data_IF_630439765739
#
_entry.id   IF_630439765739
#
_cell.length_a   1.000
_cell.length_b   1.000
_cell.length_c   1.000
_cell.angle_alpha   90.00
_cell.angle_beta   90.00
_cell.angle_gamma   90.00
#
_symmetry.space_group_name_H-M   'P 1'
#
loop_
_entity.id
_entity.type
_entity.pdbx_description
1 polymer ?
#
# COMPACT_ATOMS: atom_id res chain seq x y z
N UNK A 1 -5.27 26.98 -7.98
CA UNK A 1 -4.22 26.70 -6.94
C UNK A 1 -4.00 24.75 -6.44
N UNK A 2 -3.24 24.11 -6.64
CA UNK A 2 -2.60 23.30 -6.18
C UNK A 2 -1.68 23.27 -5.36
N UNK A 3 -1.77 23.24 -4.05
CA UNK A 3 -1.42 23.34 -3.07
C UNK A 3 -0.17 22.05 -2.54
N UNK A 4 0.84 21.64 -2.58
CA UNK A 4 1.32 20.13 -1.96
C UNK A 4 2.85 20.65 -0.77
N UNK A 5 2.41 21.96 -0.29
CA UNK A 5 3.15 22.28 0.93
C UNK A 5 3.52 21.67 2.08
N UNK A 6 1.86 20.65 2.34
CA UNK A 6 1.45 19.94 3.75
C UNK A 6 3.13 18.70 4.22
N UNK A 7 3.22 18.29 2.72
CA UNK A 7 4.27 17.07 3.00
C UNK A 7 6.04 17.87 2.87
N UNK A 8 6.95 17.83 3.43
CA UNK A 8 8.09 18.20 2.64
C UNK A 8 8.88 16.78 2.28
N UNK A 9 9.12 16.89 1.05
CA UNK A 9 9.67 15.14 0.58
C UNK A 9 11.12 14.66 0.81
N UNK A 10 11.41 13.57 1.69
CA UNK A 10 12.92 13.39 1.58
C UNK A 10 13.53 13.16 0.46
N UNK A 11 14.70 12.69 0.13
CA UNK A 11 15.54 12.23 -0.83
C UNK A 11 16.12 11.10 -0.52
N UNK A 12 15.42 9.92 -1.09
CA UNK A 12 15.46 8.33 -0.53
C UNK A 12 15.64 7.48 -1.76
N UNK A 13 16.91 6.90 -2.05
CA UNK A 13 17.39 5.95 -2.31
C UNK A 13 16.01 5.01 -3.30
N UNK A 14 16.58 4.76 -4.66
CA UNK A 14 14.90 4.14 -5.17
C UNK A 14 15.26 2.42 -4.96
N UNK A 15 14.46 1.65 -4.40
CA UNK A 15 14.27 0.48 -4.25
C UNK A 15 13.22 -0.58 -4.66
N UNK A 16 13.91 -1.35 -5.95
CA UNK A 16 12.73 -1.69 -7.19
C UNK A 16 12.66 -3.02 -7.03
N UNK A 17 12.31 -3.74 -5.51
CA UNK A 17 12.17 -5.02 -5.42
C UNK A 17 10.67 -5.45 -6.09
N UNK A 18 10.07 -4.05 -5.89
CA UNK A 18 8.44 -4.48 -6.39
C UNK A 18 8.29 -4.09 -8.22
N UNK A 19 9.73 -3.60 -8.12
CA UNK A 19 9.73 -3.56 -9.96
C UNK A 19 9.97 -2.11 -10.08
N UNK A 20 10.13 -1.56 -11.67
CA UNK A 20 10.25 -0.39 -11.58
C UNK A 20 9.19 0.23 -13.02
N UNK A 21 7.66 -0.10 -12.97
CA UNK A 21 6.79 -0.03 -14.01
C UNK A 21 6.30 1.59 -12.93
N UNK A 22 6.71 2.68 -13.23
CA UNK A 22 5.88 3.56 -12.73
C UNK A 22 4.81 3.82 -12.82
N UNK A 23 3.85 2.59 -13.86
CA UNK A 23 2.57 3.02 -14.38
C UNK A 23 1.98 2.23 -13.51
N UNK A 24 2.57 1.57 -12.76
CA UNK A 24 1.65 1.02 -11.54
C UNK A 24 1.23 1.90 -10.32
N UNK A 25 0.27 1.83 -9.95
CA UNK A 25 -0.46 2.48 -8.97
C UNK A 25 -0.33 2.25 -7.43
N UNK A 26 0.71 0.91 -7.32
CA UNK A 26 1.16 0.23 -5.99
C UNK A 26 2.60 1.09 -6.00
N UNK A 27 3.19 1.85 -6.67
CA UNK A 27 4.22 2.23 -6.97
C UNK A 27 4.29 3.66 -6.72
N UNK A 28 3.13 4.29 -6.97
CA UNK A 28 3.11 5.81 -6.68
C UNK A 28 3.35 6.41 -5.14
N UNK A 29 4.55 7.53 -5.57
CA UNK A 29 5.35 8.14 -4.39
C UNK A 29 3.97 8.97 -4.17
N UNK A 30 4.45 9.05 -2.34
CA UNK A 30 3.34 9.64 -1.44
C UNK A 30 3.67 11.03 -1.46
N UNK A 31 2.23 11.96 -1.68
CA UNK A 31 2.24 13.61 -1.73
C UNK A 31 1.53 13.83 -0.62
N UNK A 32 0.94 15.51 -0.77
CA UNK A 32 0.22 16.21 -0.30
C UNK A 32 -1.32 15.92 -0.91
N UNK A 33 -1.14 15.64 -2.53
CA UNK A 33 -1.70 15.82 -3.17
C UNK A 33 -2.31 14.15 -3.62
N UNK A 34 -2.32 12.99 -2.75
CA UNK A 34 -2.06 11.79 -3.45
C UNK A 34 -3.79 11.51 -3.25
N UNK A 35 -3.99 11.85 -4.49
CA UNK A 35 -5.99 11.13 -4.98
C UNK A 35 -5.58 9.56 -5.51
N UNK A 36 -6.59 8.87 -5.29
CA UNK A 36 -6.55 7.57 -5.30
C UNK A 36 -5.78 7.15 -6.14
N UNK A 37 -4.60 7.14 -5.13
CA UNK A 37 -3.17 6.06 -5.60
C UNK A 37 -2.62 7.05 -7.43
N UNK A 38 -3.43 8.17 -7.53
CA UNK A 38 -3.47 8.23 -9.09
C UNK A 38 -4.01 7.27 -9.97
N UNK A 39 -4.75 6.67 -10.00
CA UNK A 39 -5.12 5.31 -10.64
C UNK A 39 -6.36 5.67 -11.68
N UNK A 40 -5.89 5.56 -12.90
CA UNK A 40 -7.03 5.43 -14.00
C UNK A 40 -7.25 4.00 -14.05
N UNK A 41 -8.80 3.96 -14.01
CA UNK A 41 -9.45 2.58 -14.42
C UNK A 41 -10.00 2.56 -16.08
N UNK A 42 -9.39 1.41 -16.61
CA UNK A 42 -9.32 1.66 -17.68
C UNK A 42 -10.42 0.14 -18.29
N UNK A 43 -11.36 0.38 -18.54
CA UNK A 43 -12.26 -0.85 -18.59
C UNK A 43 -12.67 -1.22 -20.28
N UNK A 44 -11.78 -2.34 -21.08
CA UNK A 44 -12.36 -2.79 -22.31
C UNK A 44 -13.66 -3.71 -22.14
N UNK A 45 -14.59 -3.57 -23.25
CA UNK A 45 -16.11 -4.25 -23.35
C UNK A 45 -15.86 -5.02 -24.80
N UNK A 46 -16.21 -5.69 -24.81
CA UNK A 46 -17.11 -5.96 -26.41
C UNK A 46 -18.23 -6.56 -26.00
N UNK A 47 -19.37 -5.30 -26.60
CA UNK A 47 -20.91 -5.41 -26.36
C UNK A 47 -21.67 -5.63 -27.93
N UNK A 48 -21.80 -6.88 -27.92
CA UNK A 48 -22.41 -7.34 -29.53
C UNK A 48 -21.82 -6.95 -30.84
N UNK A 49 -20.30 -7.33 -30.47
CA UNK A 49 -18.98 -7.48 -31.24
C UNK A 49 -18.41 -5.72 -31.93
N UNK A 50 -19.17 -4.91 -31.04
CA UNK A 50 -18.32 -3.29 -30.66
C UNK A 50 -17.67 -3.45 -29.53
N UNK A 51 -16.18 -3.13 -29.50
CA UNK A 51 -15.10 -2.75 -28.63
C UNK A 51 -15.17 -1.45 -27.79
N UNK A 52 -15.52 -1.37 -26.76
CA UNK A 52 -15.46 -0.56 -25.88
C UNK A 52 -14.56 0.06 -25.23
N UNK A 53 -13.85 0.99 -25.07
CA UNK A 53 -12.97 1.17 -24.10
C UNK A 53 -13.11 2.54 -23.63
N UNK A 54 -13.23 2.64 -21.94
CA UNK A 54 -13.47 3.53 -21.47
C UNK A 54 -12.25 3.91 -19.84
N UNK A 55 -11.95 5.16 -19.75
CA UNK A 55 -11.34 5.86 -18.52
C UNK A 55 -12.21 6.74 -17.66
N UNK A 56 -11.51 5.76 -16.55
CA UNK A 56 -12.38 6.38 -14.80
C UNK A 56 -10.81 6.61 -13.92
N UNK A 57 -11.24 8.47 -13.57
CA UNK A 57 -11.79 9.68 -14.28
C UNK A 57 -11.75 9.84 -15.40
N UNK A 58 -12.29 10.42 -16.46
CA UNK A 58 -12.57 10.93 -17.55
C UNK A 58 -11.36 12.24 -17.68
N UNK A 59 -10.13 12.20 -17.25
CA UNK A 59 -9.73 13.33 -17.58
C UNK A 59 -9.10 13.50 -18.94
N UNK A 60 -8.60 14.87 -18.99
CA UNK A 60 -9.37 15.43 -20.88
C UNK A 60 -7.58 14.98 -21.45
N UNK A 61 -6.69 15.22 -20.41
CA UNK A 61 -4.91 14.59 -20.86
C UNK A 61 -5.27 13.39 -21.58
N UNK A 62 -5.54 12.14 -20.87
CA UNK A 62 -5.90 11.28 -21.53
C UNK A 62 -6.56 10.62 -22.43
N UNK A 63 -5.64 10.21 -23.84
CA UNK A 63 -6.33 9.48 -25.43
C UNK A 63 -6.66 8.51 -25.00
N UNK A 64 -7.12 7.73 -25.59
CA UNK A 64 -7.46 6.61 -26.44
C UNK A 64 -7.80 6.32 -27.57
N UNK A 65 -6.61 5.14 -28.00
CA UNK A 65 -6.44 5.00 -29.16
C UNK A 65 -6.88 3.10 -29.38
N UNK A 66 -7.97 3.22 -29.50
CA UNK A 66 -8.44 1.59 -29.06
C UNK A 66 -8.16 1.17 -30.58
N UNK A 67 -7.20 -0.27 -30.52
CA UNK A 67 -7.18 -0.84 -31.59
C UNK A 67 -7.61 -2.18 -31.17
N UNK A 68 -8.27 -2.61 -30.58
CA UNK A 68 -8.58 -4.31 -30.12
C UNK A 68 -9.45 -4.32 -31.14
N UNK A 69 -9.15 -6.25 -31.88
CA UNK A 69 -10.17 -6.75 -32.39
C UNK A 69 -11.20 -7.41 -31.71
N UNK A 70 -12.25 -7.58 -32.53
CA UNK A 70 -13.23 -8.88 -32.05
C UNK A 70 -12.75 -10.42 -32.02
N UNK A 71 -12.48 -11.12 -30.76
CA UNK A 71 -12.34 -12.51 -31.37
C UNK A 71 -13.38 -13.14 -31.18
N UNK A 72 -12.99 -14.54 -31.82
CA UNK A 72 -14.62 -15.49 -32.17
C UNK A 72 -13.95 -16.52 -31.13
N UNK A 73 -13.21 -16.45 -30.05
CA UNK A 73 -13.42 -17.22 -29.21
C UNK A 73 -14.89 -17.66 -27.97
N UNK A 74 -14.92 -18.12 -27.85
CA UNK A 74 -15.98 -18.97 -26.81
C UNK A 74 -15.67 -18.82 -25.10
N UNK A 75 -14.86 -18.49 -24.95
CA UNK A 75 -14.23 -18.16 -23.58
C UNK A 75 -13.81 -16.78 -23.52
N UNK A 76 -13.97 -15.97 -22.53
CA UNK A 76 -13.19 -14.80 -22.10
C UNK A 76 -11.34 -15.20 -21.84
N UNK A 77 -10.92 -15.50 -22.64
CA UNK A 77 -9.47 -15.75 -23.00
C UNK A 77 -9.05 -14.69 -24.10
N UNK A 78 -8.90 -12.87 -23.57
CA UNK A 78 -8.54 -12.16 -24.38
C UNK A 78 -6.85 -11.53 -23.13
N UNK A 79 -6.19 -11.30 -24.49
CA UNK A 79 -4.82 -10.52 -24.09
C UNK A 79 -5.12 -8.91 -24.50
N UNK A 80 -5.60 -8.20 -24.12
CA UNK A 80 -5.94 -6.92 -24.30
C UNK A 80 -4.68 -5.88 -23.33
N UNK A 81 -3.83 -5.90 -24.06
CA UNK A 81 -2.95 -4.53 -24.13
C UNK A 81 -3.06 -3.37 -23.67
N UNK A 82 -2.03 -2.34 -22.63
CA UNK A 82 -2.27 -0.70 -22.58
C UNK A 82 -0.95 -0.58 -22.77
N UNK A 83 -0.27 0.68 -23.93
CA UNK A 83 0.67 0.87 -24.15
C UNK A 83 0.47 2.73 -24.02
N UNK A 84 0.65 3.03 -22.84
CA UNK A 84 0.75 4.55 -22.44
C UNK A 84 2.04 4.97 -23.24
N UNK A 85 1.84 6.70 -24.03
CA UNK A 85 2.92 6.82 -24.69
C UNK A 85 2.70 8.69 -23.97
N UNK A 86 3.64 9.30 -23.63
CA UNK A 86 3.44 10.58 -22.98
C UNK A 86 4.16 11.72 -23.89
N UNK A 87 3.40 12.21 -24.44
CA UNK A 87 4.04 13.38 -25.74
C UNK A 87 4.33 14.80 -24.58
N UNK A 88 5.14 15.23 -25.21
CA UNK A 88 5.58 16.75 -24.44
C UNK A 88 4.86 17.41 -24.21
N UNK A 89 3.41 17.65 -24.46
CA UNK A 89 2.82 18.86 -23.58
C UNK A 89 2.44 18.01 -22.65
N UNK A 90 2.27 16.45 -21.75
CA UNK A 90 2.33 16.17 -21.01
C UNK A 90 0.63 15.31 -21.05
N UNK A 91 0.43 15.13 -22.19
CA UNK A 91 -0.73 14.29 -22.68
C UNK A 91 -0.35 12.94 -22.64
N UNK A 92 -1.43 12.33 -22.44
CA UNK A 92 -0.83 10.60 -22.59
C UNK A 92 -1.96 9.80 -23.57
N UNK A 93 -1.42 9.28 -24.69
CA UNK A 93 -2.14 8.97 -25.58
C UNK A 93 -1.92 6.92 -25.21
N UNK A 94 -2.85 7.09 -24.73
CA UNK A 94 -3.26 4.79 -24.29
C UNK A 94 -3.63 4.15 -25.40
N UNK A 95 -2.94 3.59 -26.53
CA UNK A 95 -3.26 2.77 -27.17
C UNK A 95 -3.49 1.47 -26.73
N UNK A 96 -4.45 0.89 -26.85
CA UNK A 96 -5.31 -0.45 -26.30
C UNK A 96 -5.45 -1.50 -27.54
N UNK A 97 -4.84 -2.70 -27.65
CA UNK A 97 -4.84 -3.42 -28.48
C UNK A 97 -4.83 -4.76 -27.96
N UNK A 98 -4.77 -5.72 -28.66
CA UNK A 98 -5.24 -7.54 -28.82
C UNK A 98 -6.66 -7.48 -29.54
N UNK A 99 -7.02 -8.94 -28.79
CA UNK A 99 -8.27 -8.96 -28.47
C UNK A 99 -9.32 -9.20 -27.74
N UNK A 100 -10.54 -9.50 -27.63
CA UNK A 100 -11.82 -9.62 -26.99
C UNK A 100 -13.14 -10.28 -27.31
N UNK A 101 -12.94 -11.06 -26.51
CA UNK A 101 -14.63 -12.38 -27.32
C UNK A 101 -15.64 -11.54 -26.45
N UNK A 102 -16.60 -11.64 -27.78
CA UNK A 102 -18.54 -11.14 -27.40
C UNK A 102 -18.50 -11.35 -25.59
N UNK A 103 -19.35 -10.39 -25.49
CA UNK A 103 -19.56 -10.56 -23.87
C UNK A 103 -18.31 -10.64 -22.89
N UNK A 104 -17.45 -10.16 -23.39
CA UNK A 104 -16.28 -10.11 -22.28
C UNK A 104 -15.60 -8.92 -21.90
N UNK A 105 -14.84 -8.37 -20.97
CA UNK A 105 -14.44 -7.11 -20.31
C UNK A 105 -13.21 -7.31 -20.42
N UNK A 106 -12.27 -6.61 -20.02
CA UNK A 106 -11.35 -6.42 -19.55
C UNK A 106 -10.97 -4.88 -18.30
N UNK A 107 -10.39 -5.33 -17.74
CA UNK A 107 -9.58 -4.10 -17.06
C UNK A 107 -8.88 -3.99 -16.01
N UNK A 108 -7.33 -2.94 -16.20
CA UNK A 108 -6.39 -2.58 -15.85
C UNK A 108 -6.84 -1.14 -14.98
N UNK A 109 -5.41 -1.27 -14.25
CA UNK A 109 -5.40 0.17 -13.34
C UNK A 109 -3.65 0.86 -13.75
N UNK A 110 -3.62 2.03 -14.34
CA UNK A 110 -2.20 2.66 -14.59
C UNK A 110 -2.46 4.05 -13.99
N UNK A 111 -1.28 4.25 -13.60
CA UNK A 111 -1.17 5.87 -13.10
C UNK A 111 0.01 6.89 -13.86
N UNK A 112 -0.82 7.47 -14.68
CA UNK A 112 0.28 7.96 -15.64
C UNK A 112 0.41 9.79 -15.88
N UNK A 113 0.00 9.57 -14.96
CA UNK A 113 0.21 11.36 -14.86
C UNK A 113 0.62 11.57 -13.41
N UNK A 114 1.17 13.25 -13.44
CA UNK A 114 1.75 13.22 -11.60
C UNK A 114 0.73 14.03 -10.99
N UNK A 115 0.86 13.93 -9.90
CA UNK A 115 0.03 14.44 -8.75
C UNK A 115 -1.02 15.45 -8.91
N UNK A 116 -0.24 16.60 -9.61
CA UNK A 116 -0.83 17.80 -9.53
C UNK A 116 -1.50 17.90 -10.87
N UNK A 117 -1.17 17.52 -12.36
CA UNK A 117 -2.08 16.94 -13.18
C UNK A 117 -3.09 15.99 -13.21
N UNK A 118 -2.91 14.77 -12.79
CA UNK A 118 -4.23 13.92 -12.08
C UNK A 118 -4.94 14.36 -11.49
N UNK A 119 -4.54 15.45 -10.24
CA UNK A 119 -5.39 15.63 -9.14
C UNK A 119 -6.59 16.47 -9.85
N UNK A 120 -5.97 17.81 -10.74
CA UNK A 120 -6.73 18.97 -11.54
C UNK A 120 -7.37 18.35 -12.63
N UNK A 121 -6.93 17.10 -13.51
CA UNK A 121 -7.84 16.79 -14.16
C UNK A 121 -9.17 16.13 -13.46
N UNK A 122 -9.10 15.45 -12.81
CA UNK A 122 -10.30 14.55 -11.88
C UNK A 122 -11.04 15.32 -11.61
N UNK A 123 -10.70 16.64 -11.13
CA UNK A 123 -11.66 17.68 -10.09
C UNK A 123 -12.46 18.71 -11.57
N UNK A 124 -11.76 18.80 -12.41
CA UNK A 124 -12.25 19.21 -13.66
C UNK A 124 -13.57 18.69 -14.39
N UNK A 125 -12.94 17.02 -14.60
CA UNK A 125 -13.81 16.06 -14.52
C UNK A 125 -15.30 16.27 -14.54
N UNK A 126 -14.77 15.88 -13.19
CA UNK A 126 -16.09 15.58 -11.98
C UNK A 126 -17.04 17.04 -12.01
N UNK A 127 -15.98 18.25 -11.87
CA UNK A 127 -16.89 19.32 -12.04
C UNK A 127 -17.81 19.23 -13.35
N UNK A 128 -17.38 19.44 -14.76
CA UNK A 128 -18.03 19.23 -15.73
C UNK A 128 -19.10 18.65 -15.93
N UNK A 129 -19.27 17.22 -15.44
CA UNK A 129 -19.81 16.40 -14.92
C UNK A 129 -21.52 16.49 -14.59
N UNK A 130 -21.33 17.71 -13.20
CA UNK A 130 -21.91 18.54 -12.32
C UNK A 130 -22.46 19.79 -13.23
N UNK A 131 -22.55 19.84 -14.44
CA UNK A 131 -22.41 20.95 -15.01
C UNK A 131 -21.68 22.31 -14.62
N UNK A 132 -20.40 22.26 -13.44
CA UNK A 132 -19.52 23.13 -13.76
C UNK A 132 -18.62 23.63 -14.67
N UNK A 133 -18.13 24.99 -14.84
CA UNK A 133 -16.79 25.04 -15.42
C UNK A 133 -15.83 25.43 -14.48
N UNK A 134 -14.44 25.70 -14.77
CA UNK A 134 -13.37 26.10 -14.51
C UNK A 134 -12.70 26.65 -15.60
N UNK A 135 -12.59 28.06 -15.34
CA UNK A 135 -11.74 28.57 -16.14
C UNK A 135 -10.04 29.08 -16.00
N UNK A 136 -9.04 29.45 -17.04
CA UNK A 136 -7.88 29.51 -16.17
C UNK A 136 -6.67 28.04 -16.06
N UNK A 137 -5.75 28.63 -16.11
CA UNK A 137 -4.44 27.23 -15.97
C UNK A 137 -4.53 27.26 -14.48
N UNK A 138 -3.72 25.84 -14.31
CA UNK A 138 -4.00 25.40 -12.87
C UNK A 138 -2.23 25.27 -12.17
N UNK A 139 -2.30 25.65 -11.11
CA UNK A 139 -0.87 26.46 -11.02
C UNK A 139 -0.49 25.75 -9.40
N UNK A 140 0.63 25.05 -9.48
CA UNK A 140 1.25 24.65 -8.41
C UNK A 140 1.49 25.69 -7.50
N UNK A 141 1.39 25.84 -5.91
CA UNK A 141 1.35 27.19 -5.54
C UNK A 141 1.23 26.73 -3.73
N UNK A 142 1.32 27.42 -2.68
CA UNK A 142 0.45 27.79 -1.41
C UNK A 142 -0.39 29.03 -1.75
N UNK A 143 -1.83 27.56 -1.33
CA UNK A 143 -3.18 28.25 -1.19
C UNK A 143 -2.60 29.73 -0.24
N UNK A 144 -3.73 30.54 -1.01
CA UNK A 144 -3.67 32.07 -1.13
C UNK A 144 -4.36 32.11 0.52
N UNK A 145 -3.42 33.34 1.50
CA UNK A 145 -4.11 33.39 2.82
C UNK A 145 -5.37 34.07 2.97
N UNK A 146 -6.04 34.58 2.24
CA UNK A 146 -7.59 34.96 2.53
C UNK A 146 -8.38 34.10 1.17
N UNK A 147 -7.82 32.79 1.08
CA UNK A 147 -8.81 31.95 0.45
C UNK A 147 -9.84 31.46 1.55
N UNK A 148 -11.25 31.36 1.12
CA UNK A 148 -11.92 30.82 2.04
C UNK A 148 -12.37 29.45 1.53
N UNK A 149 -12.26 28.55 2.41
CA UNK A 149 -12.89 26.69 2.81
C UNK A 149 -14.26 26.66 2.14
N UNK A 150 -14.38 26.66 0.86
CA UNK A 150 -15.66 26.05 0.33
C UNK A 150 -16.29 24.80 1.19
N UNK A 151 -15.40 23.40 0.96
CA UNK A 151 -15.75 22.30 1.37
C UNK A 151 -14.27 21.71 1.98
N UNK A 152 -14.76 20.68 2.67
CA UNK A 152 -13.59 19.81 2.93
C UNK A 152 -14.01 18.28 3.17
N UNK A 153 -13.35 17.59 2.66
CA UNK A 153 -13.44 15.86 2.62
C UNK A 153 -12.14 15.33 3.34
N UNK A 154 -12.94 14.00 3.97
CA UNK A 154 -11.74 13.46 5.52
C UNK A 154 -11.46 12.34 4.73
N UNK A 155 -10.31 11.92 4.85
CA UNK A 155 -10.07 9.99 4.45
C UNK A 155 -11.17 9.09 5.80
N UNK A 156 -11.33 8.14 5.64
CA UNK A 156 -11.45 7.27 6.08
C UNK A 156 -10.67 7.04 8.25
N UNK A 157 -11.53 6.34 8.86
CA UNK A 157 -10.89 6.61 10.13
C UNK A 157 -9.37 5.91 10.04
N UNK A 158 -8.38 6.12 10.81
CA UNK A 158 -7.22 5.52 10.87
C UNK A 158 -6.59 4.12 11.17
N UNK A 159 -7.99 3.32 12.06
CA UNK A 159 -8.13 2.09 11.79
C UNK A 159 -8.60 1.37 10.63
N UNK A 160 -9.16 2.08 9.97
CA UNK A 160 -9.32 1.49 8.29
C UNK A 160 -8.57 1.63 7.38
N UNK A 161 -7.45 2.62 7.37
CA UNK A 161 -6.51 2.97 6.56
C UNK A 161 -5.46 1.86 7.02
N UNK A 162 -4.90 1.73 8.13
CA UNK A 162 -4.35 0.77 8.90
C UNK A 162 -3.99 -0.57 8.79
N UNK A 163 -5.75 -1.01 8.54
CA UNK A 163 -6.31 -2.05 8.08
C UNK A 163 -5.88 -2.22 6.18
N UNK A 164 -6.68 -1.71 5.84
CA UNK A 164 -5.79 -1.16 4.17
C UNK A 164 -4.28 -1.55 3.98
N UNK A 165 -3.75 -0.69 4.91
CA UNK A 165 -1.77 -0.72 4.76
C UNK A 165 -1.81 -2.51 5.09
N UNK A 166 -1.94 -3.31 6.16
CA UNK A 166 -1.82 -4.13 6.23
C UNK A 166 -2.20 -5.48 5.84
N UNK A 167 -3.71 -5.51 5.05
CA UNK A 167 -4.27 -6.06 4.52
C UNK A 167 -3.80 -6.54 3.23
N UNK A 168 -3.45 -5.74 2.62
CA UNK A 168 -2.69 -5.54 1.05
C UNK A 168 -1.48 -5.43 0.76
N UNK A 169 -0.41 -5.19 2.26
CA UNK A 169 0.77 -4.47 1.96
C UNK A 169 0.85 -3.22 1.05
N UNK A 170 0.54 -2.21 1.56
CA UNK A 170 0.00 -1.57 0.61
C UNK A 170 1.11 -0.01 0.65
N UNK A 171 2.39 -0.51 0.40
CA UNK A 171 4.04 0.43 0.43
C UNK A 171 3.07 2.09 -0.07
N UNK A 172 2.27 2.41 -0.74
CA UNK A 172 2.11 3.56 -0.76
C UNK A 172 1.64 4.88 -0.03
N UNK A 173 0.44 3.82 0.81
CA UNK A 173 -0.86 4.25 2.16
C UNK A 173 0.57 3.98 3.43
N UNK A 174 1.38 3.37 3.02
CA UNK A 174 2.11 2.97 4.58
C UNK A 174 3.41 3.92 4.56
N UNK A 175 4.12 4.65 3.01
CA UNK A 175 4.68 5.85 3.27
C UNK A 175 4.07 7.13 3.20
N UNK A 176 2.56 7.17 2.78
CA UNK A 176 1.81 7.99 3.22
C UNK A 176 2.29 8.47 4.41
N UNK A 177 1.05 7.24 5.30
CA UNK A 177 0.98 7.46 6.75
C UNK A 177 1.89 8.08 7.32
N UNK A 178 3.66 7.45 6.69
CA UNK A 178 4.63 8.06 8.18
C UNK A 178 5.24 8.84 7.61
N UNK A 179 5.01 9.68 6.14
CA UNK A 179 5.50 10.96 6.05
C UNK A 179 4.36 12.19 6.99
N UNK A 180 3.08 11.63 6.52
CA UNK A 180 1.73 12.28 7.44
C UNK A 180 1.80 12.44 8.79
N UNK A 181 2.71 11.41 9.48
CA UNK A 181 3.46 11.33 11.09
C UNK A 181 4.18 12.66 11.35
N UNK A 182 5.22 12.71 9.87
CA UNK A 182 6.40 13.59 10.58
C UNK A 182 5.70 14.90 9.99
N UNK A 183 4.99 15.20 8.79
CA UNK A 183 4.52 16.68 8.77
C UNK A 183 3.96 17.18 9.76
N UNK A 184 3.10 15.99 10.72
CA UNK A 184 2.06 16.78 11.59
C UNK A 184 3.30 17.30 13.37
N UNK A 185 3.79 16.36 13.43
CA UNK A 185 4.90 16.50 14.65
C UNK A 185 6.43 17.46 13.73
N UNK A 186 6.64 17.61 12.72
CA UNK A 186 7.84 18.28 12.39
C UNK A 186 8.39 19.60 13.18
N UNK A 187 9.72 19.61 13.67
CA UNK A 187 10.31 20.60 13.98
C UNK A 187 10.84 21.20 12.99
N UNK A 188 11.82 22.49 13.37
CA UNK A 188 12.98 23.32 12.52
C UNK A 188 14.15 22.46 12.30
N UNK A 189 14.56 21.51 13.27
CA UNK A 189 15.70 20.47 13.50
C UNK A 189 15.61 19.47 12.26
N UNK A 190 14.46 18.79 12.12
CA UNK A 190 13.84 16.98 11.23
C UNK A 190 14.89 18.25 9.61
N UNK A 191 14.30 18.80 9.43
CA UNK A 191 14.90 19.16 7.45
C UNK A 191 13.82 18.51 6.64
N UNK A 192 13.57 17.34 6.74
CA UNK A 192 12.30 16.75 6.34
C UNK A 192 11.29 15.67 6.81
N UNK A 193 10.34 15.23 6.31
CA UNK A 193 9.15 14.33 7.17
C UNK A 193 9.56 13.10 7.46
N UNK A 194 9.91 12.44 6.58
CA UNK A 194 10.97 11.54 6.90
C UNK A 194 11.95 11.01 8.21
N UNK A 195 12.66 12.37 8.38
CA UNK A 195 13.19 12.25 9.40
C UNK A 195 12.31 12.57 10.66
N UNK A 196 11.43 13.30 10.58
CA UNK A 196 10.63 13.80 11.84
C UNK A 196 9.76 12.46 11.84
N UNK A 197 9.24 11.88 11.42
CA UNK A 197 8.65 10.66 11.69
C UNK A 197 9.69 9.45 11.84
N UNK A 198 10.47 9.54 12.01
CA UNK A 198 11.74 9.14 12.45
C UNK A 198 12.35 8.95 14.00
N UNK A 199 12.15 10.33 14.37
CA UNK A 199 12.12 10.49 15.68
C UNK A 199 10.70 10.88 16.42
N UNK A 200 9.98 10.28 16.09
CA UNK A 200 8.70 10.79 16.76
C UNK A 200 8.48 9.31 17.08
N UNK A 201 8.70 8.17 16.10
CA UNK A 201 8.32 6.45 16.44
C UNK A 201 10.04 6.40 17.29
N UNK A 202 11.00 6.82 17.46
CA UNK A 202 11.96 6.36 18.14
C UNK A 202 11.61 6.85 19.60
N UNK A 203 10.89 8.34 20.08
CA UNK A 203 10.64 8.79 21.19
C UNK A 203 8.89 7.85 21.26
N UNK A 204 8.22 7.41 20.42
CA UNK A 204 7.19 6.25 20.98
C UNK A 204 7.53 5.39 21.59
N UNK A 205 8.88 4.81 21.20
CA UNK A 205 9.15 3.74 21.28
C UNK A 205 10.04 3.58 22.90
N UNK A 206 10.65 4.53 22.68
CA UNK A 206 10.87 4.76 24.32
C UNK A 206 10.51 5.03 25.45
N UNK A 207 9.18 5.93 25.17
CA UNK A 207 8.19 5.64 26.28
C UNK A 207 7.55 4.22 26.53
N UNK A 208 7.73 3.87 25.75
CA UNK A 208 7.08 2.33 25.92
C UNK A 208 7.93 0.95 26.72
N UNK A 209 9.45 1.85 26.85
CA UNK A 209 10.35 1.02 27.52
C UNK A 209 10.69 0.25 26.30
N UNK A 210 10.45 0.16 25.11
CA UNK A 210 11.86 -0.02 24.17
C UNK A 210 13.07 0.34 23.69
N UNK A 211 13.65 -0.27 23.95
CA UNK A 211 15.64 0.23 23.21
C UNK A 211 15.59 -0.62 21.43
N UNK A 212 15.90 0.41 20.87
CA UNK A 212 15.95 -0.04 19.51
C UNK A 212 17.07 0.26 19.07
N UNK A 213 18.22 -0.13 19.30
CA UNK A 213 19.69 0.36 18.86
C UNK A 213 19.52 0.03 17.20
N UNK A 214 19.15 -1.07 16.90
CA UNK A 214 19.47 -1.66 15.67
C UNK A 214 18.33 -1.06 14.15
N UNK A 215 16.90 -0.16 14.88
CA UNK A 215 16.46 -0.03 14.02
C UNK A 215 16.62 1.63 13.55
N UNK A 216 16.63 1.07 12.00
CA UNK A 216 16.61 1.92 10.84
C UNK A 216 15.38 1.84 9.87
N UNK A 217 14.88 3.13 9.89
CA UNK A 217 13.61 3.62 9.20
C UNK A 217 13.47 4.71 8.12
N UNK A 218 13.66 4.42 7.15
CA UNK A 218 13.43 5.27 5.74
C UNK A 218 12.45 5.91 5.39
N UNK A 219 11.37 4.83 4.95
CA UNK A 219 10.15 5.46 4.32
C UNK A 219 9.09 5.00 5.00
N UNK A 220 9.09 4.16 5.93
CA UNK A 220 7.60 3.36 6.75
C UNK A 220 7.01 2.55 5.85
N UNK A 221 7.36 1.77 4.88
CA UNK A 221 6.73 0.69 4.39
C UNK A 221 7.70 -0.44 4.12
N UNK A 222 8.72 -0.58 4.61
CA UNK A 222 9.65 -1.43 4.58
C UNK A 222 10.46 -1.84 2.61
N UNK A 223 10.00 -0.84 2.32
CA UNK A 223 10.67 -1.17 0.86
C UNK A 223 12.40 -0.38 0.45
N UNK A 224 12.85 -0.83 0.60
CA UNK A 224 14.19 -0.22 1.34
C UNK A 224 15.23 -0.97 1.83
N UNK A 225 16.27 -0.65 0.92
CA UNK A 225 18.09 -1.38 1.10
C UNK A 225 18.56 -1.25 2.44
N UNK A 226 18.02 0.08 3.66
CA UNK A 226 18.89 0.62 4.28
C UNK A 226 17.92 -0.12 5.86
N UNK A 227 16.48 -0.31 5.76
CA UNK A 227 16.05 -0.29 6.54
C UNK A 227 16.08 -1.59 7.72
N UNK A 228 16.36 -1.35 8.93
CA UNK A 228 16.90 -2.69 9.81
C UNK A 228 15.66 -2.94 10.72
N UNK A 229 15.97 -3.88 11.95
CA UNK A 229 15.13 -4.29 12.62
C UNK A 229 15.64 -5.42 13.24
N UNK A 230 15.75 -5.46 14.12
CA UNK A 230 15.99 -6.82 14.84
C UNK A 230 14.70 -7.83 15.00
N UNK A 231 14.69 -9.26 15.36
CA UNK A 231 13.44 -10.04 15.76
C UNK A 231 12.82 -9.52 16.49
N UNK A 232 14.07 -9.28 18.01
CA UNK A 232 13.29 -9.10 19.35
C UNK A 232 12.66 -7.44 19.10
N UNK A 233 13.57 -6.97 19.24
CA UNK A 233 12.65 -5.36 19.00
C UNK A 233 11.79 -4.76 18.33
N UNK A 234 11.35 -6.10 17.30
CA UNK A 234 9.94 -6.40 16.65
C UNK A 234 8.61 -6.60 17.32
N UNK A 235 9.21 -8.20 18.15
CA UNK A 235 8.72 -8.58 19.34
C UNK A 235 8.09 -8.11 20.30
N UNK A 236 9.12 -7.24 20.75
CA UNK A 236 8.87 -6.07 22.23
C UNK A 236 7.97 -4.67 21.44
N UNK A 237 7.75 -4.31 20.31
CA UNK A 237 6.45 -3.94 19.74
C UNK A 237 5.59 -4.42 19.55
N UNK A 238 5.28 -5.43 19.62
CA UNK A 238 4.11 -6.19 19.20
C UNK A 238 3.49 -6.58 20.42
N UNK A 239 4.15 -6.64 21.54
CA UNK A 239 3.77 -7.34 23.01
C UNK A 239 3.62 -5.71 23.18
N UNK A 240 4.34 -4.22 23.13
CA UNK A 240 3.48 -3.34 23.77
C UNK A 240 2.06 -3.10 22.64
N UNK A 241 1.74 -3.35 21.48
CA UNK A 241 0.72 -2.75 20.84
C UNK A 241 -0.76 -4.45 21.16
N UNK A 242 -0.10 -5.13 21.76
CA UNK A 242 -1.11 -6.11 22.23
C UNK A 242 -1.92 -5.75 23.77
N UNK A 243 -0.71 -4.69 24.87
CA UNK A 243 -0.96 -3.93 25.65
C UNK A 243 -1.85 -2.42 25.67
N UNK A 244 -1.86 -2.37 24.31
CA UNK A 244 -2.66 -0.98 24.18
C UNK A 244 -3.88 -0.88 24.31
N UNK A 245 -4.69 0.17 24.73
CA UNK A 245 -6.18 0.25 24.24
C UNK A 245 -6.74 -0.03 23.05
N UNK A 246 -5.57 -0.16 22.01
CA UNK A 246 -5.95 -0.04 20.55
C UNK A 246 -5.41 -1.74 19.84
N UNK A 247 -5.40 -2.43 21.12
CA UNK A 247 -5.19 -3.73 20.49
C UNK A 247 -5.88 -4.25 19.27
N UNK A 248 -7.34 -4.22 19.65
CA UNK A 248 -8.09 -5.26 18.56
C UNK A 248 -8.20 -4.63 17.60
N UNK A 249 -7.83 -3.25 17.23
CA UNK A 249 -7.80 -2.34 15.86
C UNK A 249 -6.51 -3.29 15.20
N UNK A 250 -5.44 -2.88 15.87
CA UNK A 250 -4.30 -3.31 15.31
C UNK A 250 -4.19 -4.53 15.13
N UNK A 251 -4.44 -5.63 15.66
CA UNK A 251 -4.79 -6.95 15.81
C UNK A 251 -5.46 -7.44 14.03
N UNK A 252 -6.71 -7.15 14.53
CA UNK A 252 -7.94 -6.95 13.27
C UNK A 252 -7.31 -6.99 12.27
N UNK A 253 -6.92 -5.32 12.03
CA UNK A 253 -5.62 -5.36 10.84
C UNK A 253 -4.98 -6.21 10.04
N UNK A 254 -3.95 -6.66 10.88
CA UNK A 254 -3.13 -7.90 10.18
C UNK A 254 -3.67 -9.12 9.17
N UNK A 255 -2.99 -9.17 8.20
CA UNK A 255 -3.76 -11.00 7.47
C UNK A 255 -3.65 -11.64 8.16
N UNK A 256 -5.05 -12.36 7.77
CA UNK A 256 -5.33 -13.57 8.75
C UNK A 256 -4.98 -15.40 8.08
N UNK A 257 -3.83 -15.63 8.54
CA UNK A 257 -3.87 -17.02 8.11
C UNK A 257 -5.07 -18.03 7.11
N UNK A 258 -4.80 -18.31 5.96
CA UNK A 258 -5.57 -19.28 5.18
C UNK A 258 -7.37 -18.17 5.27
N UNK A 259 -7.69 -17.13 5.54
CA UNK A 259 -8.56 -16.45 5.27
C UNK A 259 -8.71 -15.03 4.22
N UNK A 260 -7.58 -14.28 4.36
CA UNK A 260 -7.42 -12.64 3.83
C UNK A 260 -5.98 -12.14 3.91
N UNK A 261 -6.46 -10.82 3.17
CA UNK A 261 -4.85 -10.09 3.08
C UNK A 261 -4.31 -10.99 1.76
N UNK A 262 -2.95 -10.84 2.57
CA UNK A 262 -1.52 -11.64 1.94
C UNK A 262 -1.02 -12.96 2.38
N UNK A 263 -2.03 -13.33 3.44
CA UNK A 263 -2.08 -14.43 4.33
C UNK A 263 -3.43 -15.26 3.72
N UNK A 264 -4.34 -15.22 2.36
CA UNK A 264 -5.61 -15.53 2.35
C UNK A 264 -5.18 -17.18 1.61
N UNK A 265 -4.16 -17.40 0.71
CA UNK A 265 -3.76 -18.46 0.49
C UNK A 265 -2.88 -19.18 1.04
N UNK A 266 -1.82 -18.91 2.27
CA UNK A 266 -1.17 -19.74 3.26
C UNK A 266 -1.77 -20.40 4.03
N UNK A 267 -1.34 -21.40 4.10
CA UNK A 267 -1.72 -22.34 5.40
C UNK A 267 -3.40 -22.54 5.56
N UNK A 268 -4.48 -22.10 4.40
CA UNK A 268 -5.85 -22.48 4.30
C UNK A 268 -6.05 -24.12 4.56
N UNK A 269 -5.46 -24.66 4.53
CA UNK A 269 -5.73 -26.17 4.66
C UNK A 269 -5.18 -27.30 5.56
N UNK A 270 -4.35 -26.41 6.82
CA UNK A 270 -3.96 -26.67 7.95
C UNK A 270 -5.12 -26.08 8.64
N UNK A 271 -4.92 -26.82 10.24
CA UNK A 271 -5.35 -26.23 11.63
C UNK A 271 -4.99 -24.87 11.82
N UNK A 272 -3.90 -24.24 11.16
CA UNK A 272 -3.43 -23.16 11.32
C UNK A 272 -4.33 -21.93 10.90
N UNK A 273 -5.78 -22.28 9.71
CA UNK A 273 -6.64 -21.43 9.40
C UNK A 273 -7.48 -20.47 10.66
N UNK A 274 -7.31 -19.46 10.27
CA UNK A 274 -7.88 -18.22 11.26
C UNK A 274 -7.04 -18.01 12.76
N UNK A 275 -5.63 -19.15 13.33
CA UNK A 275 -4.82 -18.89 13.82
C UNK A 275 -4.07 -17.89 14.12
N UNK A 276 -3.70 -17.44 13.18
CA UNK A 276 -2.56 -16.16 12.72
C UNK A 276 -2.71 -14.94 12.19
N UNK A 277 -3.07 -13.78 12.59
CA UNK A 277 -2.82 -12.61 11.90
C UNK A 277 -1.39 -12.35 11.88
N UNK A 278 -0.71 -12.55 10.74
CA UNK A 278 0.47 -11.65 10.48
C UNK A 278 0.85 -11.32 9.30
N UNK A 279 1.72 -9.51 9.64
CA UNK A 279 1.60 -8.68 8.71
C UNK A 279 3.08 -9.99 7.71
N UNK A 280 3.05 -9.83 6.41
CA UNK A 280 4.17 -10.23 5.80
C UNK A 280 5.39 -9.33 5.04
N UNK A 281 6.89 -9.53 4.74
CA UNK A 281 7.54 -8.70 4.20
C UNK A 281 8.19 -9.71 2.85
N UNK A 282 8.51 -8.99 1.54
CA UNK A 282 9.17 -9.72 0.61
C UNK A 282 9.94 -8.70 0.33
N UNK A 283 11.31 -8.88 -0.13
CA UNK A 283 12.05 -8.17 -0.57
C UNK A 283 12.73 -9.20 -1.56
N UNK A 284 13.71 -9.25 -2.58
CA UNK A 284 14.50 -10.22 -3.51
C UNK A 284 15.36 -10.97 -2.54
N UNK A 285 15.56 -10.30 -1.22
CA UNK A 285 16.64 -10.97 -0.85
C UNK A 285 16.28 -10.96 0.71
N UNK A 286 14.92 -11.25 0.89
CA UNK A 286 13.96 -10.64 2.34
C UNK A 286 12.86 -11.57 2.08
N UNK A 287 12.38 -12.54 3.37
CA UNK A 287 10.92 -13.00 3.35
C UNK A 287 10.97 -12.79 5.18
N UNK A 288 9.99 -12.37 5.38
CA UNK A 288 9.40 -12.16 6.99
C UNK A 288 7.84 -12.43 7.44
N UNK A 289 7.91 -12.48 8.29
CA UNK A 289 6.42 -12.45 9.23
C UNK A 289 6.63 -12.11 10.26
N UNK A 290 5.33 -11.00 10.85
CA UNK A 290 5.26 -10.57 11.99
C UNK A 290 4.03 -10.33 12.92
N UNK A 291 3.44 -10.37 13.70
CA UNK A 291 2.44 -10.45 14.48
C UNK A 291 1.75 -11.54 15.57
N UNK A 292 1.22 -12.07 15.15
CA UNK A 292 0.19 -12.70 16.66
C UNK A 292 0.18 -14.29 15.93
N UNK A 293 0.28 -15.69 16.85
CA UNK A 293 -0.43 -16.31 16.72
C UNK A 293 -0.99 -17.13 17.74
N UNK A 294 -2.14 -18.23 17.78
CA UNK A 294 -2.24 -18.99 18.81
C UNK A 294 -2.25 -20.33 18.64
N UNK A 295 -1.28 -21.26 19.74
CA UNK A 295 -1.14 -22.37 19.51
C UNK A 295 -2.28 -23.19 20.06
N UNK A 296 -2.55 -24.42 19.92
CA UNK A 296 -3.56 -25.62 20.18
C UNK A 296 -4.55 -25.67 21.73
N UNK A 297 -3.26 -25.15 22.05
CA UNK A 297 -3.69 -24.82 23.84
C UNK A 297 -4.27 -23.74 24.43
N UNK A 298 -4.87 -22.84 23.04
CA UNK A 298 -5.06 -21.00 23.24
C UNK A 298 -3.99 -20.32 23.69
N UNK A 299 -3.23 -20.75 23.93
CA UNK A 299 -2.11 -19.74 24.19
C UNK A 299 -1.73 -18.57 22.98
N UNK A 300 -1.54 -17.60 23.21
CA UNK A 300 -1.17 -16.14 22.12
C UNK A 300 0.80 -15.62 22.28
N UNK A 301 0.74 -15.72 21.14
CA UNK A 301 2.37 -15.41 20.83
C UNK A 301 2.49 -14.48 20.13
N UNK A 302 3.68 -13.72 20.48
CA UNK A 302 3.89 -12.61 19.47
C UNK A 302 5.24 -13.30 18.53
N UNK A 303 4.91 -13.12 17.18
CA UNK A 303 6.34 -14.27 16.25
C UNK A 303 6.74 -13.22 15.44
N UNK A 304 7.65 -13.30 15.14
CA UNK A 304 8.71 -12.38 14.64
C UNK A 304 9.36 -13.73 13.87
N UNK A 305 9.24 -13.89 12.52
CA UNK A 305 10.75 -14.43 11.68
C UNK A 305 11.08 -13.18 10.66
N UNK A 306 12.46 -13.51 10.20
CA UNK A 306 12.95 -13.04 9.43
C UNK A 306 14.34 -13.93 8.87
N UNK A 307 14.01 -14.06 7.37
CA UNK A 307 14.86 -14.74 6.63
C UNK A 307 15.57 -13.59 5.66
N UNK A 308 16.93 -13.96 5.69
CA UNK A 308 18.34 -13.12 4.52
C UNK A 308 18.62 -13.69 3.93
N UNK A 309 18.26 -13.79 2.54
CA UNK A 309 19.29 -14.85 2.18
C UNK A 309 19.23 -14.28 0.30
N UNK A 310 20.27 -14.36 -0.44
CA UNK A 310 20.09 -14.20 -1.65
C UNK A 310 19.21 -14.88 -2.50
N UNK A 311 18.95 -16.19 -2.22
CA UNK A 311 18.19 -17.10 -3.10
C UNK A 311 16.76 -17.32 -2.18
N UNK A 312 15.94 -16.36 -1.43
CA UNK A 312 14.43 -16.76 -0.49
C UNK A 312 13.88 -17.94 -1.54
N UNK A 313 13.79 -18.47 -2.06
CA UNK A 313 13.18 -19.71 -3.02
C UNK A 313 12.53 -20.89 -1.75
N UNK A 314 11.33 -20.70 -1.98
CA UNK A 314 10.55 -21.80 -0.55
C UNK A 314 10.82 -20.89 0.67
N UNK A 315 10.87 -19.99 1.13
CA UNK A 315 11.14 -19.16 1.86
C UNK A 315 10.19 -18.75 2.57
N UNK A 316 8.77 -18.74 2.11
CA UNK A 316 7.73 -18.36 2.20
C UNK A 316 7.21 -20.06 3.18
N UNK A 317 7.40 -20.75 2.83
CA UNK A 317 6.93 -22.36 3.11
C UNK A 317 8.10 -22.73 4.53
N UNK A 318 9.57 -22.47 4.66
CA UNK A 318 10.08 -22.37 6.04
C UNK A 318 9.51 -21.14 6.75
N UNK A 319 8.47 -20.10 6.79
CA UNK A 319 7.83 -19.41 7.75
C UNK A 319 6.65 -19.56 7.98
N UNK A 320 5.97 -20.78 7.37
CA UNK A 320 4.98 -21.45 7.54
C UNK A 320 4.95 -22.10 8.48
N UNK A 321 5.63 -23.14 8.04
CA UNK A 321 6.69 -24.17 8.88
C UNK A 321 6.69 -23.41 10.21
N UNK A 322 7.48 -22.68 10.60
CA UNK A 322 7.36 -21.89 12.22
C UNK A 322 6.15 -21.59 12.78
N UNK A 323 5.44 -21.29 11.90
CA UNK A 323 3.69 -20.95 12.39
C UNK A 323 2.88 -22.08 13.19
N UNK A 324 3.08 -23.53 12.04
CA UNK A 324 2.71 -24.57 12.26
C UNK A 324 3.20 -25.44 13.78
N UNK A 325 4.69 -25.21 13.57
CA UNK A 325 5.38 -25.43 14.89
C UNK A 325 4.97 -24.91 15.60
N UNK A 326 4.99 -23.83 15.95
CA UNK A 326 4.34 -23.13 17.19
C UNK A 326 2.96 -23.82 17.41
N UNK A 327 1.77 -23.76 16.29
CA UNK A 327 0.59 -24.38 16.63
C UNK A 327 0.96 -25.53 17.51
N UNK A 328 1.72 -26.33 17.03
CA UNK A 328 1.75 -27.88 17.40
C UNK A 328 2.97 -27.60 19.11
N UNK A 329 3.14 -26.74 19.91
CA UNK A 329 4.55 -26.65 21.11
C UNK A 329 2.66 -27.50 21.94
N UNK A 330 3.77 -28.73 22.67
CA UNK A 330 3.34 -29.36 23.77
C UNK A 330 2.51 -28.42 25.23
N UNK A 331 1.75 -28.17 26.07
CA UNK A 331 1.73 -27.51 26.82
C UNK A 331 2.71 -27.33 27.97
N UNK A 332 2.59 -25.73 27.84
CA UNK A 332 4.37 -25.34 28.59
C UNK A 332 3.73 -25.79 30.09
N UNK A 333 4.41 -26.94 30.85
CA UNK A 333 4.16 -27.47 32.00
C UNK A 333 4.11 -26.03 32.73
N UNK A 334 2.94 -25.73 33.88
CA UNK A 334 2.79 -24.66 34.61
C UNK A 334 4.04 -24.19 35.45
N UNK A 335 4.39 -23.32 35.27
CA UNK A 335 5.81 -22.87 36.09
C UNK A 335 5.07 -23.10 37.08
N UNK A 336 6.20 -23.69 38.09
CA UNK A 336 5.67 -24.40 39.73
C UNK A 336 5.27 -22.80 40.41
N UNK A 337 4.38 -22.80 41.60
CA UNK A 337 4.58 -21.44 42.01
C UNK A 337 6.01 -21.19 43.05
N UNK A 338 6.21 -20.08 42.51
CA UNK A 338 7.59 -19.91 43.50
C UNK A 338 6.67 -19.65 45.05
N UNK A 339 7.32 -20.28 45.73
CA UNK A 339 6.59 -20.14 47.35
C UNK A 339 7.84 -19.46 47.36
#
# INVERSE_FOLDING_TARGET
>A
VLDRSFVTQPQLPECNDDGNDENKPFLVKPDALLVNLKALRFVTRNDSGRVLVSVEPPIASIRIDNQVKVSNAKQCTGDVRYNPVTAADGSVTVTVSGQLAEGCSSQTYLSLLDHATYTAGAVRAIWQELGGTIQGRDIQAPVPKDAKVLARAFSPDLAEIIRDINKYSNNTMAQQLFLSLGAQFRNDADGDDAKAAQRVVRQWLAKKGITSPHLVMENGSGLSRAERVSAREMAEMLQAAWRSPYAAEYISSLPIAGTDGTMRKRLKTTAMRGEAHVKTGTLNTVRAIAGFSRDNNGNTWAVVAILNDTKPWGASSVLDQVLLDLYRQPKLAAAAPVL
#
